data_IF_549310672412
#
_entry.id   IF_549310672412
#
_cell.length_a   1.000
_cell.length_b   1.000
_cell.length_c   1.000
_cell.angle_alpha   90.00
_cell.angle_beta   90.00
_cell.angle_gamma   90.00
#
_symmetry.space_group_name_H-M   'P 1'
#
loop_
_entity.id
_entity.type
_entity.pdbx_description
1 polymer ?
#
# COMPACT_ATOMS: atom_id res chain seq x y z
N UNK A 1 -2.39 34.54 24.85
CA UNK A 1 -0.86 34.31 25.15
C UNK A 1 -0.41 34.02 23.67
N UNK A 2 0.56 34.79 23.60
CA UNK A 2 1.48 34.54 22.40
C UNK A 2 1.44 33.14 21.58
N UNK A 3 1.58 33.45 20.83
CA UNK A 3 1.34 31.82 20.01
C UNK A 3 2.76 31.70 19.57
N UNK A 4 3.50 30.63 20.56
CA UNK A 4 4.54 30.10 19.78
C UNK A 4 4.59 29.32 18.29
N UNK A 5 5.43 29.65 17.58
CA UNK A 5 4.87 29.43 15.86
C UNK A 5 6.19 28.54 15.64
N UNK A 6 6.76 27.81 16.61
CA UNK A 6 7.78 26.60 16.55
C UNK A 6 6.48 25.15 15.72
N UNK A 7 5.40 25.17 16.07
CA UNK A 7 4.47 24.18 15.52
C UNK A 7 3.45 24.72 13.98
N UNK A 8 3.98 25.73 13.73
CA UNK A 8 3.41 25.69 12.24
C UNK A 8 4.10 26.15 11.07
N UNK A 9 5.10 26.14 11.45
CA UNK A 9 6.61 26.54 10.58
C UNK A 9 6.74 24.92 9.48
N UNK A 10 6.15 24.08 8.50
CA UNK A 10 6.36 23.97 7.20
C UNK A 10 7.84 24.45 7.25
N UNK A 11 8.87 24.21 7.50
CA UNK A 11 10.33 24.36 7.19
C UNK A 11 10.92 24.50 5.83
N UNK A 12 10.98 25.43 4.79
CA UNK A 12 11.07 25.14 3.47
C UNK A 12 12.44 24.30 3.54
N UNK A 13 11.96 23.39 2.47
CA UNK A 13 13.01 22.10 2.24
C UNK A 13 12.29 21.01 2.24
N UNK A 14 11.11 20.67 3.12
CA UNK A 14 9.95 18.95 2.94
C UNK A 14 9.83 18.00 1.67
N UNK A 15 10.02 18.94 0.04
CA UNK A 15 10.07 17.98 -0.83
C UNK A 15 11.04 17.18 -0.45
N UNK A 16 12.07 16.92 0.13
CA UNK A 16 12.94 15.49 0.17
C UNK A 16 12.27 14.42 1.24
N UNK A 17 11.91 14.77 2.22
CA UNK A 17 10.88 13.67 3.29
C UNK A 17 9.15 13.28 2.67
N UNK A 18 8.38 14.18 2.01
CA UNK A 18 7.39 14.08 0.98
C UNK A 18 7.49 13.06 0.50
N UNK A 19 8.86 13.04 -0.70
CA UNK A 19 9.07 12.05 -1.71
C UNK A 19 9.45 10.41 -1.39
N UNK A 20 10.37 10.69 0.20
CA UNK A 20 10.61 9.49 0.96
C UNK A 20 9.08 8.86 1.53
N UNK A 21 8.27 9.83 2.11
CA UNK A 21 7.09 9.48 2.41
C UNK A 21 5.99 8.18 1.59
N UNK A 22 6.47 9.28 0.07
CA UNK A 22 5.43 8.16 -1.43
C UNK A 22 5.97 6.88 -1.09
N UNK A 23 7.51 7.32 -1.23
CA UNK A 23 8.34 5.50 -1.85
C UNK A 23 7.89 4.47 -1.15
N UNK A 24 7.79 4.71 0.62
CA UNK A 24 7.92 4.17 1.47
C UNK A 24 6.83 2.91 1.36
N UNK A 25 5.31 3.16 1.03
CA UNK A 25 4.95 2.67 1.00
C UNK A 25 4.98 1.66 -0.62
N UNK A 26 5.03 2.48 -1.56
CA UNK A 26 5.50 1.29 -2.92
C UNK A 26 6.82 0.49 -2.68
N UNK A 27 7.45 0.94 -2.10
CA UNK A 27 8.34 -0.08 -1.78
C UNK A 27 8.23 -1.20 -0.66
N UNK A 28 7.32 -0.96 -0.05
CA UNK A 28 6.52 -2.04 0.96
C UNK A 28 5.85 -2.67 0.30
N UNK A 29 5.24 -2.41 -0.41
CA UNK A 29 4.20 -3.04 -1.53
C UNK A 29 4.30 -4.09 -2.03
N UNK A 30 5.71 -3.54 -2.94
CA UNK A 30 6.38 -4.40 -3.64
C UNK A 30 6.69 -5.70 -3.33
N UNK A 31 7.81 -5.51 -2.14
CA UNK A 31 8.28 -6.57 -1.03
C UNK A 31 7.37 -7.63 -0.76
N UNK A 32 6.06 -6.99 -0.10
CA UNK A 32 5.36 -7.77 0.27
C UNK A 32 4.90 -8.54 -0.71
N UNK A 33 4.19 -8.06 -1.54
CA UNK A 33 3.52 -8.71 -2.94
C UNK A 33 4.44 -9.97 -3.06
N UNK A 34 5.49 -9.67 -3.58
CA UNK A 34 6.65 -10.90 -3.86
C UNK A 34 6.91 -11.60 -2.55
N UNK A 35 6.75 -11.40 -1.40
CA UNK A 35 6.81 -12.31 -0.20
C UNK A 35 5.88 -13.97 -0.18
N UNK A 36 4.57 -12.77 -0.58
CA UNK A 36 3.60 -13.78 -0.59
C UNK A 36 3.15 -14.63 -1.63
N UNK A 37 4.35 -14.88 -2.67
CA UNK A 37 3.88 -15.37 -4.05
C UNK A 37 3.66 -16.47 -3.52
N UNK A 38 4.25 -17.31 -2.58
CA UNK A 38 3.90 -19.01 -2.16
C UNK A 38 3.02 -19.40 -1.66
N UNK A 39 2.02 -18.48 -1.08
CA UNK A 39 1.17 -19.00 -0.74
C UNK A 39 -0.30 -18.57 -1.50
N UNK A 40 0.24 -17.99 -2.62
CA UNK A 40 -0.26 -17.12 -3.59
C UNK A 40 -0.77 -18.31 -4.60
N UNK A 41 0.12 -18.73 -5.17
CA UNK A 41 0.43 -19.78 -6.05
C UNK A 41 -0.09 -21.47 -5.65
N UNK A 42 -0.99 -21.25 -4.40
CA UNK A 42 -2.01 -22.62 -3.74
C UNK A 42 -2.96 -22.41 -3.97
N UNK A 43 -3.14 -21.32 -4.16
CA UNK A 43 -5.00 -21.05 -4.54
C UNK A 43 -5.26 -20.35 -5.96
N UNK A 44 -3.67 -20.64 -6.56
CA UNK A 44 -4.19 -19.97 -8.58
C UNK A 44 -5.42 -20.68 -8.91
N UNK A 45 -5.47 -21.88 -8.57
CA UNK A 45 -5.72 -22.87 -9.35
C UNK A 45 -7.46 -22.50 -8.97
N UNK A 46 -8.23 -21.33 -8.05
CA UNK A 46 -9.27 -20.97 -7.95
C UNK A 46 -9.80 -19.57 -8.51
N UNK A 47 -8.33 -19.19 -9.85
CA UNK A 47 -8.83 -17.94 -10.51
C UNK A 47 -8.93 -18.09 -11.82
N UNK A 48 -9.57 -17.90 -12.84
CA UNK A 48 -10.18 -17.77 -13.93
C UNK A 48 -8.94 -17.36 -14.85
N UNK A 49 -8.12 -16.23 -14.56
CA UNK A 49 -7.20 -16.25 -15.33
C UNK A 49 -6.37 -15.49 -14.56
N UNK A 50 -4.68 -14.92 -14.70
CA UNK A 50 -3.90 -14.45 -13.90
C UNK A 50 -4.03 -13.19 -13.48
N UNK A 51 -4.86 -12.47 -14.74
CA UNK A 51 -5.34 -11.08 -14.23
C UNK A 51 -6.46 -10.78 -12.76
N UNK A 52 -7.08 -12.27 -13.12
CA UNK A 52 -8.39 -12.06 -11.95
C UNK A 52 -7.51 -12.96 -9.99
N UNK A 53 -6.46 -13.36 -10.60
CA UNK A 53 -5.65 -13.91 -9.66
C UNK A 53 -5.11 -12.51 -9.03
N UNK A 54 -3.66 -11.41 -9.72
CA UNK A 54 -3.60 -10.44 -9.73
C UNK A 54 -4.18 -8.97 -9.16
N UNK A 55 -5.70 -9.10 -9.78
CA UNK A 55 -6.52 -7.92 -8.67
C UNK A 55 -6.64 -8.01 -7.58
N UNK A 56 -7.06 -9.60 -7.59
CA UNK A 56 -7.87 -9.83 -6.26
C UNK A 56 -6.76 -9.76 -5.11
N UNK A 57 -5.47 -10.19 -5.20
CA UNK A 57 -4.33 -10.40 -4.56
C UNK A 57 -3.46 -8.93 -4.49
N UNK A 58 -3.83 -8.27 -5.23
CA UNK A 58 -3.15 -6.57 -5.42
C UNK A 58 -4.10 -5.75 -4.85
N UNK A 59 -5.52 -6.19 -4.41
CA UNK A 59 -6.53 -5.12 -4.07
C UNK A 59 -6.60 -5.34 -2.10
N UNK A 60 -6.36 -6.66 -2.03
CA UNK A 60 -6.28 -7.53 -0.42
C UNK A 60 -5.10 -6.69 -0.21
N UNK A 61 -4.21 -6.55 -0.47
CA UNK A 61 -2.69 -6.07 -0.39
C UNK A 61 -3.41 -4.31 -0.01
N UNK A 62 -3.37 -3.99 -0.83
CA UNK A 62 -4.07 -2.41 -0.72
C UNK A 62 -5.05 -1.96 0.63
N UNK A 63 -5.73 -2.89 0.82
CA UNK A 63 -6.97 -2.72 1.83
C UNK A 63 -6.23 -3.10 2.66
N UNK A 64 -5.65 -3.97 3.37
CA UNK A 64 -4.82 -3.96 4.89
C UNK A 64 -3.60 -2.84 4.45
N UNK A 65 -3.10 -2.08 4.16
CA UNK A 65 -2.19 -1.36 4.28
C UNK A 65 -2.69 -0.15 4.49
N UNK A 66 -3.69 0.29 3.52
CA UNK A 66 -4.71 1.55 3.54
C UNK A 66 -5.61 1.42 4.67
N UNK A 67 -6.04 0.72 5.74
CA UNK A 67 -6.63 0.44 6.89
C UNK A 67 -5.62 0.56 7.86
N UNK A 68 -4.24 0.15 7.97
CA UNK A 68 -3.49 0.39 8.97
C UNK A 68 -3.00 1.97 8.53
N UNK A 69 -2.32 2.32 7.54
CA UNK A 69 -1.93 3.69 7.64
C UNK A 69 -3.27 4.73 8.23
N UNK A 70 -4.48 4.38 7.64
CA UNK A 70 -5.67 5.21 7.73
C UNK A 70 -5.77 5.49 9.56
N UNK A 71 -5.49 4.26 10.04
CA UNK A 71 -5.83 3.61 11.42
C UNK A 71 -4.42 4.39 12.26
N UNK A 72 -3.20 4.53 11.90
CA UNK A 72 -1.60 5.12 12.48
C UNK A 72 -2.41 6.48 12.84
N UNK A 73 -2.71 6.90 11.38
CA UNK A 73 -2.77 8.43 11.23
C UNK A 73 -4.28 9.08 11.91
N UNK A 74 -4.99 8.04 12.12
CA UNK A 74 -6.17 8.97 12.75
C UNK A 74 -5.84 8.78 14.70
N UNK A 75 -4.51 7.88 15.06
CA UNK A 75 -4.26 8.05 16.32
C UNK A 75 -2.99 8.95 16.19
N UNK A 76 -2.21 9.43 14.92
CA UNK A 76 -1.18 10.07 15.23
C UNK A 76 -1.79 11.51 15.13
N UNK A 77 -2.99 12.05 14.71
CA UNK A 77 -3.80 13.48 14.27
C UNK A 77 -4.28 13.56 15.82
N UNK A 78 -3.96 14.79 15.79
CA UNK A 78 -5.20 15.34 16.70
C UNK A 78 -5.35 16.80 17.14
N UNK A 79 -6.03 17.49 17.82
CA UNK A 79 -6.12 18.83 17.95
C UNK A 79 -5.18 19.44 19.20
N UNK A 80 -4.71 20.60 18.78
CA UNK A 80 -3.62 21.49 19.72
C UNK A 80 -4.06 22.72 20.56
N UNK A 81 -3.87 23.38 21.46
CA UNK A 81 -3.97 24.70 22.27
C UNK A 81 -5.16 24.81 22.69
N UNK A 82 -5.26 25.68 23.16
CA UNK A 82 -6.59 26.24 24.22
C UNK A 82 -8.17 26.11 23.30
N UNK A 83 -8.83 25.17 23.69
CA UNK A 83 -9.92 25.07 23.02
C UNK A 83 -9.73 24.28 21.84
N UNK A 84 -8.92 23.44 21.49
CA UNK A 84 -8.50 22.44 20.67
C UNK A 84 -9.19 23.52 19.11
N UNK A 85 -8.52 24.85 18.75
CA UNK A 85 -8.68 25.72 17.79
C UNK A 85 -7.59 25.16 16.64
N UNK A 86 -6.44 24.27 16.57
CA UNK A 86 -6.22 23.86 15.50
C UNK A 86 -5.50 22.69 15.74
N UNK A 87 -6.15 21.89 14.38
CA UNK A 87 -5.31 20.56 14.14
C UNK A 87 -4.42 20.02 13.68
N UNK A 88 -3.93 19.69 14.30
CA UNK A 88 -1.87 18.93 14.13
C UNK A 88 -1.94 17.86 13.44
N UNK A 89 -1.70 17.26 12.36
CA UNK A 89 -1.50 15.96 11.38
C UNK A 89 -2.07 15.97 10.34
N UNK A 90 -2.09 14.50 9.77
CA UNK A 90 -2.78 14.35 8.66
C UNK A 90 -4.18 13.90 8.55
N UNK A 91 -5.02 14.39 7.50
CA UNK A 91 -6.39 13.48 7.23
C UNK A 91 -6.12 12.34 7.01
N UNK A 92 -6.99 11.05 8.37
CA UNK A 92 -6.42 10.28 7.78
C UNK A 92 -7.54 9.41 6.87
N UNK A 93 -8.55 9.75 5.85
CA UNK A 93 -9.21 9.42 5.17
C UNK A 93 -8.65 9.45 3.87
N UNK A 94 -7.90 10.80 4.31
CA UNK A 94 -7.10 11.14 2.34
C UNK A 94 -5.91 9.85 2.35
N UNK A 95 -5.22 9.79 3.22
CA UNK A 95 -4.16 9.45 3.19
C UNK A 95 -4.33 8.12 3.14
N UNK A 96 -5.40 7.31 3.64
CA UNK A 96 -5.69 5.86 3.25
C UNK A 96 -6.45 6.11 2.32
N UNK A 97 -7.06 6.69 1.53
CA UNK A 97 -7.24 6.64 -0.07
C UNK A 97 -5.85 6.77 -0.91
N UNK A 98 -4.92 8.04 -0.64
CA UNK A 98 -3.73 8.12 -1.34
C UNK A 98 -3.14 6.24 -1.48
N UNK A 99 -2.79 6.25 -0.01
CA UNK A 99 -2.45 4.69 -0.01
C UNK A 99 -2.55 3.42 -0.44
N UNK A 100 -3.99 3.51 -0.25
CA UNK A 100 -4.37 2.07 -1.36
C UNK A 100 -4.10 2.39 -2.58
N UNK A 101 -4.20 3.62 -3.24
CA UNK A 101 -4.60 3.53 -4.81
C UNK A 101 -2.70 3.37 -4.82
N UNK A 102 -1.92 3.20 -4.52
CA UNK A 102 -0.85 3.74 -4.49
C UNK A 102 -0.23 1.48 -4.41
N UNK A 103 -0.53 1.85 -3.42
CA UNK A 103 -0.59 0.27 -3.02
C UNK A 103 -1.62 -0.60 -4.55
N UNK A 104 -2.51 -0.56 -4.50
CA UNK A 104 -3.13 -1.33 -5.21
C UNK A 104 -2.66 -1.39 -6.67
N UNK A 105 -2.09 -0.22 -7.41
CA UNK A 105 -1.43 -0.50 -8.44
C UNK A 105 0.26 -0.58 -8.47
N UNK A 106 1.23 -0.77 -7.62
CA UNK A 106 1.91 -1.71 -7.33
C UNK A 106 2.04 -3.03 -7.32
N UNK A 107 1.16 -3.44 -6.03
CA UNK A 107 0.63 -4.99 -6.01
C UNK A 107 0.31 -5.54 -7.09
N UNK A 108 -1.04 -4.90 -7.40
CA UNK A 108 -1.51 -5.54 -8.88
C UNK A 108 -0.29 -5.89 -10.24
N UNK A 109 0.73 -5.04 -10.40
CA UNK A 109 1.59 -4.78 -11.34
C UNK A 109 2.59 -5.98 -10.93
N UNK A 110 2.77 -6.45 -9.66
CA UNK A 110 4.04 -7.03 -8.99
C UNK A 110 3.42 -8.74 -8.92
N UNK A 111 2.06 -8.74 -8.26
CA UNK A 111 1.45 -10.04 -8.69
C UNK A 111 1.43 -10.44 -10.31
N UNK A 112 0.91 -9.68 -11.41
CA UNK A 112 0.78 -10.22 -12.56
C UNK A 112 1.87 -10.55 -12.93
N UNK A 113 3.51 -9.79 -12.56
CA UNK A 113 4.38 -10.15 -12.69
C UNK A 113 4.96 -11.66 -12.40
N UNK A 114 4.76 -12.06 -10.83
CA UNK A 114 5.19 -12.54 -10.25
C UNK A 114 4.03 -13.84 -10.30
N UNK A 115 3.17 -13.87 -10.63
CA UNK A 115 2.12 -15.32 -10.23
C UNK A 115 2.28 -15.95 -11.74
N UNK A 116 2.97 -15.34 -12.36
CA UNK A 116 2.77 -16.38 -13.73
C UNK A 116 2.35 -17.45 -13.85
N UNK A 117 1.22 -18.37 -14.72
CA UNK A 117 1.15 -20.01 -14.47
C UNK A 117 2.35 -20.31 -14.78
N UNK A 118 2.84 -20.96 -14.41
CA UNK A 118 3.84 -22.22 -14.67
C UNK A 118 3.31 -23.13 -16.06
N UNK A 119 3.65 -23.19 -17.25
CA UNK A 119 3.22 -24.85 -18.33
C UNK A 119 2.58 -25.67 -18.22
N UNK A 120 1.57 -26.42 -18.58
CA UNK A 120 0.77 -27.23 -17.62
C UNK A 120 1.76 -28.20 -18.18
N UNK A 121 2.41 -29.35 -17.26
CA UNK A 121 2.97 -30.63 -16.72
C UNK A 121 2.57 -31.55 -17.56
N UNK A 122 2.13 -31.32 -18.84
CA UNK A 122 1.72 -32.16 -19.38
C UNK A 122 2.93 -33.44 -19.68
N UNK A 123 2.87 -34.44 -18.90
CA UNK A 123 3.47 -35.90 -18.88
C UNK A 123 3.20 -36.45 -20.34
N UNK A 124 2.07 -36.04 -21.10
CA UNK A 124 1.81 -37.03 -22.22
C UNK A 124 2.10 -36.14 -23.36
N UNK A 125 2.92 -35.46 -23.29
CA UNK A 125 3.78 -34.73 -24.37
C UNK A 125 5.53 -34.73 -24.62
N UNK A 126 5.68 -36.07 -23.57
CA UNK A 126 7.04 -36.34 -23.37
C UNK A 126 7.71 -37.37 -24.37
N UNK A 127 6.74 -38.18 -24.27
CA UNK A 127 6.24 -39.85 -25.11
C UNK A 127 6.07 -39.53 -26.46
N UNK A 128 6.49 -38.77 -27.55
CA UNK A 128 6.56 -39.15 -29.05
C UNK A 128 8.07 -38.86 -29.85
#
# INVERSE_FOLDING_TARGET
>A
MPGIPFLGAIPAGQVSLGLVAVAVPLIAAFVATIAIKKHADEIRFEFASAWSAAISLGLSVALIAALEMGLLAALASGSAGPGRLETVGVNPLILAAVVFVETAVVSILAAFFSARPDEADHPMLSER
#
